data_IF_159275420937
#
_entry.id   IF_159275420937
#
_cell.length_a   1.000
_cell.length_b   1.000
_cell.length_c   1.000
_cell.angle_alpha   90.00
_cell.angle_beta   90.00
_cell.angle_gamma   90.00
#
_symmetry.space_group_name_H-M   'P 1'
#
loop_
_entity.id
_entity.type
_entity.pdbx_description
1 polymer ?
#
# COMPACT_ATOMS: atom_id res chain seq x y z
N UNK A 1 13.81 22.60 21.53
CA UNK A 1 12.38 22.95 21.68
C UNK A 1 11.76 24.37 22.55
N UNK A 2 12.63 25.11 22.97
CA UNK A 2 12.35 26.03 24.14
C UNK A 2 11.89 27.57 23.25
N UNK A 3 12.07 27.77 22.35
CA UNK A 3 11.98 29.37 21.26
C UNK A 3 10.10 29.17 20.98
N UNK A 4 10.12 28.10 20.38
CA UNK A 4 8.94 28.25 19.62
C UNK A 4 7.59 28.30 20.85
N UNK A 5 8.02 27.41 22.21
CA UNK A 5 6.49 27.30 22.89
C UNK A 5 6.71 28.21 23.33
N UNK A 6 7.48 29.40 23.68
CA UNK A 6 7.05 30.42 24.67
C UNK A 6 5.76 31.59 23.82
N UNK A 7 6.36 31.77 22.79
CA UNK A 7 5.18 32.91 22.19
C UNK A 7 3.96 32.16 21.29
N UNK A 8 4.04 30.90 21.15
CA UNK A 8 2.62 30.43 20.47
C UNK A 8 1.65 30.33 21.65
N UNK A 9 1.77 29.92 22.78
CA UNK A 9 0.91 29.46 23.60
C UNK A 9 0.21 31.13 24.12
N UNK A 10 0.62 32.03 23.54
CA UNK A 10 -0.40 33.45 22.90
C UNK A 10 -1.47 33.32 21.66
N UNK A 11 -0.86 32.45 21.07
CA UNK A 11 -1.94 31.85 20.22
C UNK A 11 -3.61 31.33 20.75
N UNK A 12 -4.48 32.41 20.98
CA UNK A 12 -6.11 32.55 21.03
C UNK A 12 -6.42 31.29 20.36
N UNK A 13 -7.34 30.28 20.24
CA UNK A 13 -8.00 29.30 19.50
C UNK A 13 -9.21 30.35 18.10
N UNK A 14 -8.17 31.44 17.59
CA UNK A 14 -9.12 31.60 16.70
C UNK A 14 -8.26 32.19 15.63
N UNK A 15 -7.40 31.85 15.46
CA UNK A 15 -6.34 32.43 14.20
C UNK A 15 -7.00 31.26 13.07
N UNK A 16 -7.04 32.13 11.70
CA UNK A 16 -7.18 31.26 10.15
C UNK A 16 -5.56 30.12 9.88
N UNK A 17 -6.04 29.47 8.96
CA UNK A 17 -4.51 28.55 8.88
C UNK A 17 -3.39 29.51 8.18
N UNK A 18 -3.83 30.03 7.53
CA UNK A 18 -3.25 31.43 6.77
C UNK A 18 -2.75 32.75 7.78
N UNK A 19 -2.67 32.73 8.79
CA UNK A 19 -2.33 33.68 9.44
C UNK A 19 -1.23 32.57 10.42
N UNK A 20 -1.51 31.33 11.08
CA UNK A 20 -0.60 30.47 10.79
C UNK A 20 0.77 30.15 10.30
N UNK A 21 0.15 29.81 9.30
CA UNK A 21 0.81 29.65 8.20
C UNK A 21 2.24 30.67 8.25
N UNK A 22 1.31 32.06 8.18
CA UNK A 22 2.10 33.29 7.77
C UNK A 22 3.44 33.22 9.11
N UNK A 23 2.59 33.28 10.10
CA UNK A 23 3.54 33.28 11.37
C UNK A 23 4.57 32.24 11.45
N UNK A 24 4.46 31.27 11.23
CA UNK A 24 5.55 29.87 11.40
C UNK A 24 6.67 30.22 10.05
N UNK A 25 6.15 31.09 9.28
CA UNK A 25 6.93 31.16 7.76
C UNK A 25 7.62 32.42 8.03
N UNK A 26 8.04 33.31 8.92
CA UNK A 26 8.46 34.50 9.65
C UNK A 26 9.51 34.01 10.70
N UNK A 27 9.49 32.49 11.10
CA UNK A 27 9.77 32.06 12.19
C UNK A 27 10.60 31.01 12.23
N UNK A 28 10.29 30.16 11.18
CA UNK A 28 11.30 29.37 10.23
C UNK A 28 11.69 29.39 8.28
N UNK A 29 12.40 30.31 8.55
CA UNK A 29 13.34 30.66 6.95
C UNK A 29 13.89 29.22 6.76
N UNK A 30 14.37 28.81 7.65
CA UNK A 30 15.72 27.56 7.15
C UNK A 30 14.66 26.23 6.48
N UNK A 31 13.77 26.40 7.12
CA UNK A 31 12.71 25.16 6.37
C UNK A 31 11.97 25.46 4.90
N UNK A 32 11.64 24.54 4.22
CA UNK A 32 11.52 24.68 2.80
C UNK A 32 9.84 25.20 3.20
N UNK A 33 9.07 25.02 1.73
CA UNK A 33 7.73 25.05 1.83
C UNK A 33 6.69 24.04 2.55
N UNK A 34 6.77 23.27 2.20
CA UNK A 34 6.08 21.80 2.51
C UNK A 34 6.36 21.53 4.17
N UNK A 35 8.01 21.52 4.73
CA UNK A 35 7.85 21.49 6.19
C UNK A 35 6.97 22.74 6.73
N UNK A 36 7.13 23.89 6.25
CA UNK A 36 6.52 24.92 6.87
C UNK A 36 4.72 24.80 6.84
N UNK A 37 3.98 24.08 5.28
CA UNK A 37 2.55 23.63 5.73
C UNK A 37 2.54 22.48 7.12
N UNK A 38 3.69 21.82 6.65
CA UNK A 38 3.14 20.63 7.89
C UNK A 38 3.38 21.09 9.38
N UNK A 39 4.38 22.19 9.58
CA UNK A 39 4.32 22.78 11.09
C UNK A 39 3.07 23.36 11.31
N UNK A 40 2.55 24.25 10.48
CA UNK A 40 1.51 25.24 10.59
C UNK A 40 0.60 24.46 10.43
N UNK A 41 0.32 23.01 10.11
CA UNK A 41 -0.82 22.33 10.13
C UNK A 41 -1.20 21.45 11.68
N UNK A 42 0.27 21.28 12.07
CA UNK A 42 0.13 20.54 13.23
C UNK A 42 -0.30 21.99 14.61
N UNK A 43 0.45 23.17 14.34
CA UNK A 43 0.17 24.61 15.08
C UNK A 43 -1.50 24.77 15.05
N UNK A 44 -1.69 24.69 14.15
CA UNK A 44 -3.23 24.91 13.01
C UNK A 44 -4.19 23.99 14.48
N UNK A 45 -3.86 22.96 13.97
CA UNK A 45 -5.23 21.71 14.58
C UNK A 45 -4.70 21.83 16.10
N UNK A 46 -4.01 22.43 17.22
CA UNK A 46 -3.74 21.95 18.62
C UNK A 46 -3.78 21.05 19.07
N UNK A 47 -3.89 19.71 18.52
CA UNK A 47 -4.14 18.14 18.40
C UNK A 47 -3.07 17.71 17.53
N UNK A 48 -2.62 16.95 18.02
CA UNK A 48 -1.38 15.67 16.96
C UNK A 48 -2.11 14.45 16.30
N UNK A 49 -2.84 14.38 17.42
CA UNK A 49 -3.64 12.67 17.31
C UNK A 49 -4.69 13.34 16.19
N UNK A 50 -5.72 14.35 16.31
CA UNK A 50 -6.26 14.80 15.23
C UNK A 50 -6.18 15.17 13.86
N UNK A 51 -5.05 16.26 13.97
CA UNK A 51 -3.87 16.26 12.89
C UNK A 51 -3.25 15.12 12.46
N UNK A 52 -2.61 14.12 12.67
CA UNK A 52 -2.53 13.17 12.26
C UNK A 52 -3.57 12.31 11.32
N UNK A 53 -4.62 12.01 12.35
CA UNK A 53 -5.50 11.45 11.80
C UNK A 53 -6.27 11.85 10.72
N UNK A 54 -6.92 13.33 10.41
CA UNK A 54 -7.05 13.67 9.61
C UNK A 54 -6.65 13.34 8.25
N UNK A 55 -4.84 14.16 8.18
CA UNK A 55 -3.89 14.41 7.41
C UNK A 55 -3.84 12.40 6.19
N UNK A 56 -4.11 11.29 7.27
CA UNK A 56 -3.81 10.05 7.21
C UNK A 56 -4.70 9.79 6.31
N UNK A 57 -5.90 9.70 7.23
CA UNK A 57 -7.14 9.40 6.09
C UNK A 57 -7.19 10.25 4.77
N UNK A 58 -7.26 11.35 5.01
CA UNK A 58 -7.84 12.09 3.52
C UNK A 58 -6.46 12.05 2.73
N UNK A 59 -4.78 11.78 2.91
CA UNK A 59 -4.28 11.08 2.12
C UNK A 59 -4.36 9.65 1.51
N UNK A 60 -4.64 8.81 2.34
CA UNK A 60 -5.23 7.47 2.11
C UNK A 60 -6.22 7.51 0.44
N UNK A 61 -7.52 8.22 1.01
CA UNK A 61 -8.52 8.34 0.29
C UNK A 61 -8.38 8.71 -1.18
N UNK A 62 -7.75 10.22 -0.84
CA UNK A 62 -7.22 10.57 -2.40
C UNK A 62 -6.32 10.38 -3.42
N UNK A 63 -5.32 8.93 -2.07
CA UNK A 63 -4.26 8.51 -3.22
C UNK A 63 -5.15 7.28 -3.91
N UNK A 64 -5.85 6.83 -3.55
CA UNK A 64 -6.11 5.38 -3.59
C UNK A 64 -7.76 5.31 -4.41
N UNK A 65 -8.27 5.99 -4.38
CA UNK A 65 -9.48 6.45 -5.51
C UNK A 65 -8.59 7.26 -6.44
N UNK A 66 -8.11 8.38 -6.18
CA UNK A 66 -7.57 8.91 -7.40
C UNK A 66 -6.46 8.41 -8.06
N UNK A 67 -5.88 6.83 -7.57
CA UNK A 67 -4.89 6.42 -8.65
C UNK A 67 -5.53 5.31 -9.34
N UNK A 68 -7.35 5.17 -8.80
CA UNK A 68 -7.91 4.24 -9.40
C UNK A 68 -8.65 4.81 -10.83
N UNK A 69 -8.96 6.25 -10.38
CA UNK A 69 -9.79 7.06 -11.81
C UNK A 69 -8.27 5.91 -13.14
N UNK A 70 -7.27 6.61 -13.28
CA UNK A 70 -7.03 6.35 -14.87
C UNK A 70 -6.93 4.97 -15.30
N UNK A 71 -7.32 3.88 -14.40
CA UNK A 71 -7.75 2.31 -15.23
C UNK A 71 -9.00 2.26 -15.34
N UNK A 72 -10.06 3.12 -14.24
CA UNK A 72 -11.44 2.87 -14.80
C UNK A 72 -11.57 4.17 -16.39
N UNK A 73 -11.01 4.81 -16.62
CA UNK A 73 -10.91 5.56 -17.50
C UNK A 73 -10.53 4.96 -18.97
N UNK A 74 -9.58 3.97 -18.99
CA UNK A 74 -8.59 3.12 -19.57
C UNK A 74 -9.49 2.24 -20.21
N UNK A 75 -10.37 1.37 -18.93
CA UNK A 75 -11.14 0.54 -19.51
C UNK A 75 -11.90 1.08 -20.32
N UNK A 76 -12.52 2.43 -20.57
CA UNK A 76 -13.43 3.14 -21.38
C UNK A 76 -12.93 3.12 -22.79
N UNK A 77 -11.60 3.09 -23.30
CA UNK A 77 -10.96 3.54 -24.30
C UNK A 77 -10.74 1.59 -25.26
N UNK A 78 -11.22 2.00 -26.28
CA UNK A 78 -11.10 0.11 -26.52
C UNK A 78 -8.86 0.28 -27.09
N UNK A 79 -8.63 1.15 -27.39
CA UNK A 79 -7.08 1.09 -27.83
C UNK A 79 -6.48 0.40 -26.58
N UNK A 80 -6.74 0.68 -25.29
CA UNK A 80 -6.03 0.35 -24.41
C UNK A 80 -5.97 -1.19 -23.98
N UNK A 81 -7.29 -1.76 -24.44
CA UNK A 81 -7.69 -3.32 -24.06
C UNK A 81 -6.51 -4.09 -24.53
N UNK A 82 -5.78 -3.78 -25.45
CA UNK A 82 -4.86 -4.54 -26.08
C UNK A 82 -3.94 -4.57 -24.80
N UNK A 83 -4.04 -4.17 -23.57
CA UNK A 83 -3.18 -4.44 -22.83
C UNK A 83 -3.54 -4.73 -21.24
N UNK A 84 -4.81 -5.49 -21.67
CA UNK A 84 -5.45 -5.71 -20.69
C UNK A 84 -5.44 -7.24 -20.20
N UNK A 85 -5.00 -7.93 -19.42
CA UNK A 85 -4.29 -9.71 -19.71
C UNK A 85 -5.91 -10.22 -19.34
N UNK A 86 -6.90 -10.03 -18.84
CA UNK A 86 -8.29 -10.86 -19.17
C UNK A 86 -9.25 -9.92 -20.23
N UNK A 87 -8.63 -9.80 -21.61
CA UNK A 87 -9.28 -9.05 -22.35
C UNK A 87 -11.11 -9.54 -22.39
N UNK A 88 -11.36 -10.42 -22.50
CA UNK A 88 -12.63 -10.53 -22.33
C UNK A 88 -13.82 -9.65 -21.13
N UNK A 89 -12.79 -10.06 -19.74
CA UNK A 89 -13.60 -9.22 -18.46
C UNK A 89 -13.23 -7.80 -18.35
N UNK A 90 -13.83 -7.09 -18.83
CA UNK A 90 -13.75 -5.61 -18.34
C UNK A 90 -15.05 -5.19 -17.29
N UNK A 91 -14.21 -4.80 -16.32
CA UNK A 91 -15.65 -4.27 -15.50
C UNK A 91 -16.78 -3.19 -15.48
N UNK A 92 -18.49 -3.49 -15.95
CA UNK A 92 -18.62 -2.53 -15.70
C UNK A 92 -18.54 -1.23 -14.72
N UNK A 93 -19.32 -0.11 -14.85
CA UNK A 93 -19.57 0.89 -14.40
C UNK A 93 -20.25 0.49 -12.62
N UNK A 94 -21.31 -0.63 -12.97
CA UNK A 94 -22.36 -1.04 -11.81
C UNK A 94 -21.07 -1.78 -11.04
N UNK A 95 -20.17 -2.38 -11.34
CA UNK A 95 -19.71 -3.65 -10.88
C UNK A 95 -18.64 -2.39 -10.15
N UNK A 96 -18.11 -1.50 -10.81
CA UNK A 96 -16.87 -0.43 -9.86
C UNK A 96 -17.72 0.37 -8.87
N UNK A 97 -18.54 0.62 -9.11
CA UNK A 97 -19.77 1.48 -8.12
C UNK A 97 -19.91 0.66 -6.89
N UNK A 98 -20.34 -0.36 -7.24
CA UNK A 98 -20.94 -1.71 -6.07
C UNK A 98 -19.74 -1.63 -5.37
N UNK A 99 -18.28 -2.13 -6.00
CA UNK A 99 -17.02 -2.24 -5.18
C UNK A 99 -16.58 -1.12 -4.80
N UNK A 100 -16.53 0.15 -4.69
CA UNK A 100 -16.26 1.28 -4.66
C UNK A 100 -17.06 1.97 -2.99
N UNK A 101 -18.52 1.23 -2.98
CA UNK A 101 -19.06 1.50 -2.37
C UNK A 101 -18.66 0.75 -1.11
N UNK A 102 -18.48 -0.75 -1.34
CA UNK A 102 -18.04 -1.54 0.26
C UNK A 102 -16.73 -1.12 0.29
N UNK A 103 -16.06 -0.56 -0.36
CA UNK A 103 -14.51 -0.52 0.27
C UNK A 103 -14.32 0.93 0.85
N UNK A 104 -15.17 1.71 0.26
CA UNK A 104 -15.54 3.59 1.30
C UNK A 104 -16.08 2.39 2.63
N UNK A 105 -16.87 2.17 3.19
CA UNK A 105 -17.65 1.17 4.10
C UNK A 105 -17.01 0.67 4.58
N UNK A 106 -16.06 -0.32 4.45
CA UNK A 106 -14.88 -1.19 4.93
C UNK A 106 -13.96 0.09 5.58
N UNK A 107 -13.19 1.47 4.36
CA UNK A 107 -12.49 2.35 5.14
C UNK A 107 -12.94 3.37 6.05
N UNK A 108 -14.10 3.39 5.95
CA UNK A 108 -14.93 4.26 7.36
C UNK A 108 -14.60 3.22 8.77
N UNK A 109 -14.94 2.28 8.58
CA UNK A 109 -15.29 0.86 9.57
C UNK A 109 -14.30 0.33 10.20
N UNK A 110 -13.14 -0.17 9.15
CA UNK A 110 -11.88 -0.89 10.04
C UNK A 110 -10.90 -0.22 9.77
N UNK A 111 -10.89 0.74 8.54
CA UNK A 111 -9.43 1.62 8.79
C UNK A 111 -9.21 2.44 9.41
N UNK A 112 -10.11 3.41 8.89
CA UNK A 112 -10.47 5.03 10.04
C UNK A 112 -9.68 4.39 11.81
N UNK A 113 -10.54 3.44 12.19
CA UNK A 113 -10.16 3.23 14.18
C UNK A 113 -8.27 3.10 13.54
N UNK A 114 -8.12 2.40 12.74
CA UNK A 114 -6.62 2.21 12.52
C UNK A 114 -5.93 3.32 12.55
N UNK A 115 -6.01 3.88 11.74
CA UNK A 115 -5.56 5.02 11.25
C UNK A 115 -5.58 6.30 12.27
N UNK A 116 -6.72 6.20 13.32
CA UNK A 116 -7.23 7.15 14.51
C UNK A 116 -6.05 7.03 15.69
N UNK A 117 -6.04 6.01 15.69
CA UNK A 117 -5.09 5.52 16.75
C UNK A 117 -3.64 4.81 16.34
N UNK A 118 -3.37 5.31 14.87
CA UNK A 118 -2.06 5.41 14.70
C UNK A 118 -1.07 6.19 15.40
N UNK A 119 -1.26 7.33 15.94
CA UNK A 119 -0.64 8.52 16.02
C UNK A 119 -0.02 8.49 17.42
N UNK A 120 -0.91 8.05 18.49
CA UNK A 120 -0.74 7.78 19.80
C UNK A 120 0.43 6.86 20.00
N UNK A 121 -0.43 5.54 19.13
CA UNK A 121 1.11 4.11 18.79
C UNK A 121 1.98 4.64 18.51
N UNK A 122 2.56 5.31 17.46
CA UNK A 122 3.65 6.06 16.57
C UNK A 122 4.27 7.07 17.33
N UNK A 123 3.82 7.54 18.30
CA UNK A 123 4.53 8.39 19.29
C UNK A 123 5.03 7.56 20.57
N UNK A 124 4.34 6.82 20.56
CA UNK A 124 4.77 5.95 21.99
C UNK A 124 5.89 5.30 21.50
N UNK A 125 6.09 4.61 20.40
CA UNK A 125 7.27 4.00 19.65
C UNK A 125 8.38 4.91 19.55
N UNK A 126 8.40 6.15 19.68
CA UNK A 126 8.92 7.29 19.29
C UNK A 126 9.56 7.26 17.23
N UNK A 127 7.60 7.56 16.50
CA UNK A 127 8.24 7.87 15.76
C UNK A 127 8.30 9.71 15.42
N UNK A 128 9.30 10.05 15.12
CA UNK A 128 9.07 11.55 14.84
C UNK A 128 8.08 12.45 13.78
N UNK A 129 7.64 13.08 14.25
CA UNK A 129 6.40 13.99 13.52
C UNK A 129 7.12 15.68 13.21
N UNK A 130 7.94 16.04 13.69
CA UNK A 130 8.41 17.26 13.79
C UNK A 130 9.34 17.74 12.08
N UNK A 131 10.13 19.14 12.39
CA UNK A 131 10.73 19.67 11.60
C UNK A 131 12.50 19.51 11.61
N UNK A 132 12.84 19.60 11.00
CA UNK A 132 13.32 19.34 9.43
C UNK A 132 12.80 17.95 8.86
N UNK A 133 12.34 17.78 7.71
CA UNK A 133 11.96 16.13 7.10
C UNK A 133 13.42 15.65 6.87
N UNK A 134 13.57 14.05 6.97
CA UNK A 134 14.57 13.32 6.81
C UNK A 134 14.95 13.35 5.05
N UNK A 135 16.15 13.40 4.84
CA UNK A 135 16.99 13.16 3.98
C UNK A 135 16.33 12.20 3.07
N UNK A 136 16.08 12.70 1.56
CA UNK A 136 15.51 11.69 0.37
C UNK A 136 15.97 10.41 0.53
N UNK A 137 17.55 10.55 0.63
CA UNK A 137 18.29 9.32 0.95
C UNK A 137 17.96 8.41 2.25
N UNK A 138 17.53 8.78 3.38
CA UNK A 138 17.22 8.28 4.61
C UNK A 138 15.81 7.35 4.39
N UNK A 139 14.78 8.34 3.77
CA UNK A 139 13.89 8.11 3.20
C UNK A 139 13.37 6.36 2.42
N UNK A 140 14.73 6.96 1.13
CA UNK A 140 14.65 5.87 0.19
C UNK A 140 15.26 4.67 0.61
N UNK A 141 15.88 4.36 1.61
CA UNK A 141 16.64 3.11 2.11
C UNK A 141 15.97 2.63 3.04
N UNK A 142 14.98 3.37 3.70
CA UNK A 142 13.82 2.98 4.63
C UNK A 142 12.68 2.29 4.00
N UNK A 143 12.11 3.25 3.14
CA UNK A 143 11.22 2.84 2.24
C UNK A 143 11.57 1.53 1.83
N UNK A 144 12.35 1.47 0.66
CA UNK A 144 13.26 0.05 0.28
C UNK A 144 12.87 -1.06 1.04
N UNK A 145 13.55 -0.63 2.22
CA UNK A 145 13.83 -1.79 3.48
C UNK A 145 12.24 -2.70 4.03
N UNK A 146 11.44 -1.36 4.03
CA UNK A 146 9.73 -1.74 4.25
C UNK A 146 8.71 -2.50 3.45
N UNK A 147 9.28 -2.54 1.78
CA UNK A 147 8.71 -3.06 0.81
C UNK A 147 9.14 -4.65 1.11
N UNK A 148 10.54 -4.92 1.59
CA UNK A 148 11.14 -6.18 1.70
C UNK A 148 10.04 -6.90 3.35
N UNK A 149 10.00 -5.70 3.88
CA UNK A 149 9.25 -6.17 5.13
C UNK A 149 7.95 -6.90 4.68
N UNK A 150 7.24 -5.53 4.21
CA UNK A 150 5.73 -6.19 4.35
C UNK A 150 5.78 -7.08 3.03
N UNK A 151 6.42 -7.09 2.38
CA UNK A 151 6.40 -7.98 1.12
C UNK A 151 6.43 -9.65 1.64
N UNK A 152 7.62 -9.45 2.74
CA UNK A 152 7.20 -11.13 3.49
C UNK A 152 6.36 -11.27 4.29
N UNK A 153 5.62 -9.64 5.43
CA UNK A 153 4.43 -10.47 5.76
C UNK A 153 3.14 -10.53 4.76
N UNK A 154 2.96 -10.09 3.82
CA UNK A 154 1.93 -10.30 2.92
C UNK A 154 2.04 -11.63 2.46
N UNK A 155 3.09 -11.99 2.05
CA UNK A 155 3.20 -13.25 1.32
C UNK A 155 2.63 -14.25 2.41
N UNK A 156 3.32 -14.55 3.42
CA UNK A 156 3.07 -15.76 4.32
C UNK A 156 1.57 -15.57 4.76
N UNK A 157 1.04 -14.27 5.59
CA UNK A 157 -0.05 -14.55 5.76
C UNK A 157 -1.27 -14.21 4.66
N UNK A 158 -0.92 -14.05 2.92
CA UNK A 158 -1.47 -14.50 2.52
C UNK A 158 -1.70 -15.59 2.00
N UNK A 159 -0.49 -16.21 1.82
CA UNK A 159 -0.91 -18.04 1.66
C UNK A 159 -1.48 -18.48 2.41
N UNK A 160 -1.13 -18.42 4.18
CA UNK A 160 -2.33 -18.82 4.74
C UNK A 160 -3.70 -18.64 5.31
N UNK A 161 -4.15 -17.53 3.95
CA UNK A 161 -5.64 -16.92 4.21
C UNK A 161 -6.02 -18.02 3.17
N UNK A 162 -4.98 -18.43 1.83
CA UNK A 162 -5.57 -19.95 1.43
C UNK A 162 -5.91 -20.79 1.55
N UNK A 163 -5.74 -21.00 3.23
CA UNK A 163 -5.58 -22.35 3.54
C UNK A 163 -7.63 -22.18 3.88
N UNK A 164 -8.27 -23.66 3.74
CA UNK A 164 -10.01 -23.48 3.00
C UNK A 164 -10.50 -22.77 4.35
N UNK A 165 -9.97 -22.97 5.73
CA UNK A 165 -11.47 -22.37 6.85
C UNK A 165 -11.10 -20.67 6.43
N UNK A 166 -9.58 -20.55 6.32
CA UNK A 166 -9.32 -18.81 6.08
C UNK A 166 -9.74 -18.31 5.20
N UNK A 167 -9.65 -18.95 3.71
CA UNK A 167 -9.72 -18.36 2.61
C UNK A 167 -11.79 -18.43 2.44
N UNK A 168 -12.76 -19.28 3.25
CA UNK A 168 -14.00 -19.13 3.05
C UNK A 168 -14.66 -18.26 4.51
N UNK A 169 -13.34 -17.65 5.37
CA UNK A 169 -14.14 -16.67 6.03
C UNK A 169 -13.38 -15.23 5.90
N UNK A 170 -12.41 -15.02 5.64
CA UNK A 170 -11.76 -14.07 5.41
C UNK A 170 -11.76 -13.34 3.87
N UNK A 171 -10.76 -14.20 3.43
CA UNK A 171 -10.29 -13.75 1.76
C UNK A 171 -11.36 -14.02 0.50
N UNK A 172 -12.32 -15.16 0.65
CA UNK A 172 -13.04 -15.29 -0.70
C UNK A 172 -13.63 -13.92 -1.14
N UNK A 173 -13.89 -13.22 -0.44
CA UNK A 173 -14.60 -11.46 -0.74
C UNK A 173 -13.04 -10.87 -1.38
N UNK A 174 -12.37 -10.51 -1.67
CA UNK A 174 -11.08 -10.49 -2.59
C UNK A 174 -11.35 -11.22 -3.58
N UNK A 175 -11.36 -12.37 -3.53
CA UNK A 175 -11.37 -13.34 -4.62
C UNK A 175 -12.99 -13.14 -5.20
N UNK A 176 -13.55 -12.18 -5.19
CA UNK A 176 -15.07 -12.07 -5.79
C UNK A 176 -14.70 -11.77 -7.26
N UNK A 177 -13.72 -11.11 -7.70
CA UNK A 177 -13.37 -10.43 -8.74
C UNK A 177 -11.96 -11.54 -9.59
N UNK A 178 -12.46 -12.61 -10.35
CA UNK A 178 -11.39 -13.67 -11.42
C UNK A 178 -10.19 -12.44 -11.86
N UNK A 179 -11.24 -11.91 -12.29
CA UNK A 179 -10.35 -10.37 -13.32
C UNK A 179 -10.25 -8.92 -12.28
N UNK A 180 -9.35 -8.87 -11.60
CA UNK A 180 -9.55 -7.71 -10.35
C UNK A 180 -9.25 -6.33 -11.72
N UNK A 181 -9.66 -5.36 -11.07
CA UNK A 181 -9.87 -3.81 -11.70
C UNK A 181 -9.02 -3.06 -10.16
N UNK A 182 -8.59 -2.08 -10.55
CA UNK A 182 -8.01 -0.85 -9.34
C UNK A 182 -8.49 -1.06 -8.20
N UNK A 183 -9.93 -0.63 -8.03
CA UNK A 183 -10.75 -0.44 -6.75
C UNK A 183 -10.95 -1.90 -5.80
N UNK A 184 -10.82 -3.16 -6.56
CA UNK A 184 -10.86 -4.29 -5.99
C UNK A 184 -9.39 -4.24 -4.75
N UNK A 185 -8.52 -3.79 -5.25
CA UNK A 185 -7.57 -3.92 -4.12
C UNK A 185 -7.36 -3.74 -2.83
N UNK A 186 -8.43 -2.93 -2.59
CA UNK A 186 -9.18 -3.05 -0.59
C UNK A 186 -10.18 -3.48 -0.96
N UNK A 187 -10.92 -4.24 -1.53
CA UNK A 187 -11.87 -4.68 -1.84
C UNK A 187 -11.99 -6.28 -1.06
N UNK A 188 -11.67 -5.91 0.51
CA UNK A 188 -11.71 -7.43 1.73
C UNK A 188 -12.47 -7.09 2.58
N UNK A 189 -12.28 -8.25 3.03
CA UNK A 189 -13.27 -8.19 4.56
C UNK A 189 -12.51 -7.63 5.78
N UNK A 190 -13.28 -7.55 6.28
CA UNK A 190 -12.77 -6.24 7.26
C UNK A 190 -11.74 -6.79 8.29
N UNK A 191 -11.50 -8.26 8.67
CA UNK A 191 -10.74 -8.95 9.14
C UNK A 191 -9.22 -9.23 8.26
N UNK A 192 -9.70 -9.07 6.97
CA UNK A 192 -8.48 -9.22 5.88
C UNK A 192 -7.80 -7.82 6.12
N UNK A 193 -8.69 -6.87 5.73
CA UNK A 193 -8.36 -4.97 6.06
C UNK A 193 -7.57 -4.51 6.97
N UNK A 194 -7.72 -5.13 8.21
CA UNK A 194 -6.92 -5.01 9.87
C UNK A 194 -5.50 -5.86 9.64
N UNK A 195 -5.26 -7.04 8.98
CA UNK A 195 -4.28 -7.80 9.08
C UNK A 195 -3.35 -7.09 7.64
N UNK A 196 -3.43 -6.63 6.86
CA UNK A 196 -2.80 -5.90 5.62
C UNK A 196 -2.51 -4.66 6.49
N UNK A 197 -3.31 -3.72 7.48
CA UNK A 197 -2.58 -2.86 7.86
C UNK A 197 -2.16 -2.96 8.92
N UNK A 198 -1.92 -4.39 9.75
CA UNK A 198 -0.94 -4.45 10.65
C UNK A 198 0.78 -4.93 9.98
N UNK A 199 0.50 -5.37 8.22
CA UNK A 199 1.85 -5.52 7.47
C UNK A 199 1.82 -3.99 7.55
N UNK A 200 1.03 -3.04 6.83
CA UNK A 200 2.31 -1.50 6.42
C UNK A 200 2.05 -0.59 7.70
N UNK A 201 2.07 -0.91 8.76
CA UNK A 201 2.06 0.14 9.68
C UNK A 201 3.11 -0.83 10.54
N UNK A 202 2.96 -1.91 10.86
CA UNK A 202 4.05 -2.71 11.57
C UNK A 202 5.19 -2.82 11.12
N UNK A 203 5.63 -2.98 9.94
CA UNK A 203 6.72 -3.00 9.43
C UNK A 203 7.85 -1.72 9.55
N UNK A 204 7.05 -0.92 9.77
CA UNK A 204 7.31 0.56 9.83
C UNK A 204 8.04 1.21 11.00
N UNK A 205 7.14 0.29 12.36
CA UNK A 205 7.03 -0.20 13.81
C UNK A 205 8.29 -1.00 13.92
N UNK A 206 8.04 -1.78 13.41
CA UNK A 206 9.45 -2.83 13.63
C UNK A 206 10.96 -2.22 12.89
N UNK A 207 10.87 -1.61 11.90
CA UNK A 207 11.79 -0.69 11.24
C UNK A 207 12.83 0.26 12.68
N UNK A 208 11.75 0.75 13.18
CA UNK A 208 11.68 2.04 13.78
C UNK A 208 12.79 1.33 15.26
N UNK A 209 12.38 -0.06 15.61
CA UNK A 209 12.94 -0.55 16.62
C UNK A 209 14.32 -1.09 16.52
N UNK A 210 14.63 -1.68 15.23
CA UNK A 210 16.31 -1.76 15.20
C UNK A 210 16.74 -0.59 14.27
N UNK A 211 16.45 0.74 13.90
CA UNK A 211 16.86 1.82 13.44
C UNK A 211 17.42 2.79 14.59
N UNK A 212 16.42 3.16 15.50
CA UNK A 212 16.25 3.99 16.41
C UNK A 212 15.68 4.93 16.15
N UNK A 213 15.34 5.32 14.76
CA UNK A 213 14.98 6.61 13.55
C UNK A 213 13.97 6.22 12.83
N UNK A 214 12.80 6.73 12.50
CA UNK A 214 11.72 6.96 11.54
C UNK A 214 10.92 8.24 11.79
N UNK A 215 10.42 8.68 10.22
CA UNK A 215 9.77 9.93 10.77
C UNK A 215 8.11 9.58 10.00
N UNK A 216 7.66 10.53 9.85
CA UNK A 216 6.00 10.16 9.67
C UNK A 216 5.76 10.42 8.29
N UNK A 217 6.69 11.39 7.53
CA UNK A 217 6.74 11.51 6.33
C UNK A 217 7.40 10.75 5.50
N UNK A 218 8.15 9.77 6.07
CA UNK A 218 8.83 8.75 5.76
C UNK A 218 7.37 7.47 5.58
N UNK A 219 6.66 7.46 5.96
CA UNK A 219 5.76 6.66 6.17
C UNK A 219 4.79 6.62 5.70
N UNK A 220 4.31 8.32 5.36
CA UNK A 220 3.24 8.50 4.13
C UNK A 220 3.58 8.15 3.13
N UNK A 221 5.23 8.72 2.48
CA UNK A 221 5.27 8.31 1.44
C UNK A 221 5.44 6.61 1.09
N UNK A 222 5.89 6.15 2.28
CA UNK A 222 5.84 4.68 1.92
C UNK A 222 4.40 4.12 1.91
N UNK A 223 3.60 4.37 2.11
CA UNK A 223 2.13 3.73 2.18
C UNK A 223 1.29 4.69 1.18
N UNK A 224 2.09 5.78 0.31
CA UNK A 224 1.78 5.95 -0.96
C UNK A 224 2.08 5.25 -2.06
N UNK A 225 3.41 4.83 -2.01
CA UNK A 225 3.57 3.90 -2.51
C UNK A 225 3.57 2.52 -2.62
N UNK A 226 2.62 1.92 -1.53
CA UNK A 226 2.15 0.65 -1.12
C UNK A 226 1.04 0.72 -2.03
N UNK A 227 0.35 1.56 -1.62
CA UNK A 227 -1.38 2.21 -2.13
C UNK A 227 -1.04 1.79 -3.93
N UNK A 228 0.12 2.39 -4.19
CA UNK A 228 0.18 2.48 -5.87
C UNK A 228 0.56 1.56 -6.22
N UNK A 229 1.28 0.38 -6.00
CA UNK A 229 1.54 -0.71 -5.83
C UNK A 229 0.67 -2.00 -5.64
N UNK A 230 -0.23 -1.72 -5.32
CA UNK A 230 -1.15 -2.58 -4.55
C UNK A 230 -2.39 -2.33 -5.54
N UNK A 231 -2.54 -1.18 -6.06
CA UNK A 231 -3.74 -1.16 -7.42
C UNK A 231 -3.35 -0.96 -8.93
N UNK A 232 -1.41 -0.65 -9.03
CA UNK A 232 -1.28 -1.46 -10.07
C UNK A 232 -1.52 -3.11 -10.02
N UNK A 233 -1.17 -3.60 -9.40
CA UNK A 233 -0.86 -5.08 -8.86
C UNK A 233 -2.54 -5.78 -9.14
N UNK A 234 -3.69 -4.58 -8.85
CA UNK A 234 -5.02 -5.16 -9.15
C UNK A 234 -5.48 -4.77 -10.47
N UNK A 235 -5.22 -3.92 -10.90
CA UNK A 235 -5.45 -2.88 -12.22
C UNK A 235 -5.54 -3.78 -13.42
N UNK A 236 -5.18 -5.35 -13.74
CA UNK A 236 -5.65 -6.21 -15.00
C UNK A 236 -5.00 -5.37 -16.34
N UNK A 237 -3.98 -4.18 -16.25
CA UNK A 237 -3.31 -3.54 -17.24
C UNK A 237 -1.86 -4.27 -17.19
N UNK A 238 -1.22 -4.92 -18.19
CA UNK A 238 0.46 -4.81 -18.18
C UNK A 238 0.41 -3.83 -19.53
N UNK A 239 1.45 -3.06 -19.20
CA UNK A 239 1.81 -2.14 -20.22
C UNK A 239 3.22 -2.03 -20.39
N UNK A 240 3.78 -1.89 -21.58
CA UNK A 240 5.41 -2.18 -22.14
C UNK A 240 6.21 -1.56 -21.18
N UNK A 241 5.63 -0.34 -20.22
CA UNK A 241 6.14 -0.03 -19.05
C UNK A 241 6.10 0.31 -17.88
N UNK A 242 5.09 -0.66 -17.76
CA UNK A 242 5.39 -1.66 -16.49
C UNK A 242 6.10 -2.18 -15.55
N UNK A 243 6.27 -1.66 -14.25
CA UNK A 243 7.82 -1.68 -13.43
C UNK A 243 8.21 -3.49 -13.80
N UNK A 244 7.51 -4.64 -13.57
CA UNK A 244 8.47 -6.32 -14.55
C UNK A 244 8.75 -6.15 -15.00
N UNK A 245 9.10 -5.02 -16.14
CA UNK A 245 9.86 -4.95 -17.58
C UNK A 245 11.02 -4.85 -17.63
N UNK A 246 11.52 -4.00 -16.30
CA UNK A 246 12.41 -3.31 -16.13
C UNK A 246 13.19 -4.11 -14.59
N UNK A 247 12.15 -4.50 -13.21
CA UNK A 247 12.41 -5.13 -12.39
C UNK A 247 11.98 -6.44 -12.48
N UNK A 248 12.56 -7.39 -12.54
CA UNK A 248 12.28 -9.04 -13.32
C UNK A 248 11.90 -9.65 -12.12
N UNK A 249 12.17 -9.49 -11.02
CA UNK A 249 11.73 -9.76 -9.57
C UNK A 249 10.28 -8.91 -9.07
N UNK A 250 9.61 -7.93 -9.70
CA UNK A 250 8.46 -7.62 -9.67
C UNK A 250 7.36 -8.10 -9.97
N UNK A 251 6.99 -8.26 -8.68
CA UNK A 251 5.26 -8.90 -9.00
C UNK A 251 3.90 -7.76 -9.52
N UNK A 252 4.30 -7.79 -11.01
CA UNK A 252 3.25 -7.04 -11.07
C UNK A 252 1.64 -7.43 -11.49
N UNK A 253 0.80 -6.84 -12.57
CA UNK A 253 -0.24 -6.67 -12.27
C UNK A 253 -0.55 -8.64 -13.32
N UNK A 254 0.04 -8.65 -14.10
CA UNK A 254 0.24 -10.44 -14.92
C UNK A 254 0.45 -11.35 -13.49
N UNK A 255 1.07 -10.93 -12.48
CA UNK A 255 1.61 -12.20 -11.54
C UNK A 255 0.15 -11.97 -10.72
N UNK A 256 -0.77 -11.41 -10.25
CA UNK A 256 -1.84 -11.10 -9.41
C UNK A 256 -2.66 -11.15 -10.29
N UNK A 257 -3.04 -10.79 -11.31
CA UNK A 257 -4.22 -11.50 -12.49
C UNK A 257 -4.26 -12.77 -12.73
N UNK A 258 -3.04 -13.72 -12.50
CA UNK A 258 -3.17 -15.27 -12.72
C UNK A 258 -3.59 -15.74 -11.19
N UNK A 259 -3.45 -15.07 -9.67
CA UNK A 259 -3.51 -15.16 -8.41
C UNK A 259 -5.04 -15.13 -8.44
N UNK A 260 -5.79 -14.32 -9.08
CA UNK A 260 -7.37 -13.91 -8.88
C UNK A 260 -7.87 -15.04 -9.77
N UNK A 261 -7.37 -15.57 -11.28
CA UNK A 261 -8.28 -15.88 -12.33
C UNK A 261 -8.18 -17.86 -11.69
N UNK A 262 -7.14 -18.27 -10.91
CA UNK A 262 -6.64 -19.36 -10.78
C UNK A 262 -6.92 -20.06 -9.21
N UNK A 263 -6.85 -18.85 -8.42
CA UNK A 263 -7.14 -18.88 -6.62
C UNK A 263 -6.30 -19.94 -6.15
N UNK A 264 -5.15 -20.01 -6.78
CA UNK A 264 -3.59 -20.64 -6.23
C UNK A 264 -2.85 -19.99 -6.66
N UNK A 265 -1.23 -19.95 -6.12
CA UNK A 265 -0.27 -19.68 -6.00
C UNK A 265 0.05 -18.25 -5.99
N UNK A 266 1.12 -17.68 -6.37
CA UNK A 266 1.33 -16.38 -6.85
C UNK A 266 1.08 -15.61 -5.45
N UNK A 267 1.75 -15.88 -4.19
CA UNK A 267 0.82 -14.86 -3.45
C UNK A 267 1.82 -13.62 -3.02
N UNK A 268 2.55 -13.55 -3.66
CA UNK A 268 3.43 -12.19 -3.29
C UNK A 268 3.00 -10.97 -3.67
N UNK A 269 2.92 -10.39 -2.88
CA UNK A 269 2.57 -8.68 -3.17
C UNK A 269 3.50 -8.22 -4.40
N UNK A 270 5.14 -7.49 -4.12
CA UNK A 270 5.54 -6.60 -4.51
C UNK A 270 6.59 -7.69 -5.19
N UNK A 271 7.55 -8.81 -4.90
CA UNK A 271 8.45 -9.06 -5.16
C UNK A 271 8.03 -11.01 -5.80
N UNK A 272 7.96 -11.58 -6.60
CA UNK A 272 8.54 -12.70 -6.67
C UNK A 272 9.05 -13.54 -6.39
N UNK A 273 9.86 -13.56 -5.37
CA UNK A 273 10.97 -13.73 -4.98
C UNK A 273 10.53 -15.81 -3.98
N UNK A 274 9.61 -14.71 -3.53
CA UNK A 274 8.84 -16.15 -2.24
C UNK A 274 8.50 -17.05 -3.19
N UNK A 275 7.34 -16.83 -3.93
CA UNK A 275 6.58 -17.63 -4.44
C UNK A 275 7.64 -18.51 -5.74
N UNK A 276 8.74 -18.01 -5.88
CA UNK A 276 9.91 -18.19 -6.69
C UNK A 276 10.80 -19.43 -5.96
N UNK A 277 11.26 -19.54 -4.81
CA UNK A 277 12.12 -20.19 -4.04
C UNK A 277 11.00 -20.90 -3.49
N UNK A 278 9.87 -21.07 -3.08
CA UNK A 278 8.65 -22.19 -2.40
C UNK A 278 8.36 -22.61 -3.05
N UNK A 279 8.53 -22.35 -5.01
CA UNK A 279 7.54 -23.36 -5.72
C UNK A 279 6.42 -23.00 -6.23
N UNK A 280 5.63 -21.71 -5.45
CA UNK A 280 4.26 -21.46 -5.35
C UNK A 280 3.63 -20.72 -6.62
N UNK A 281 4.94 -20.07 -7.57
CA UNK A 281 4.18 -19.39 -8.75
C UNK A 281 2.64 -20.48 -9.28
N UNK A 282 1.96 -19.35 -10.07
CA UNK A 282 1.25 -20.41 -10.72
C UNK A 282 0.55 -20.27 -12.66
N UNK A 283 0.36 -20.55 -13.72
CA UNK A 283 0.01 -20.56 -14.29
C UNK A 283 0.70 -21.45 -15.29
N UNK A 284 0.78 -21.39 -16.68
CA UNK A 284 1.32 -22.49 -17.40
C UNK A 284 2.96 -22.71 -17.54
N UNK A 285 3.73 -21.02 -17.61
CA UNK A 285 4.93 -21.42 -17.32
C UNK A 285 5.51 -22.35 -16.25
N UNK A 286 4.84 -21.99 -14.62
CA UNK A 286 5.02 -22.74 -13.60
C UNK A 286 4.92 -24.06 -13.74
N UNK A 287 3.85 -24.05 -14.04
CA UNK A 287 3.54 -26.13 -14.49
C UNK A 287 4.18 -26.53 -15.61
N UNK A 288 5.01 -25.65 -16.34
CA UNK A 288 5.85 -26.25 -17.94
C UNK A 288 6.73 -26.59 -17.02
N UNK A 289 7.14 -25.93 -15.90
CA UNK A 289 8.61 -25.62 -15.24
C UNK A 289 8.63 -26.59 -14.24
N UNK A 290 7.40 -27.39 -13.47
CA UNK A 290 7.43 -28.49 -12.51
C UNK A 290 7.44 -29.51 -13.65
N UNK A 291 7.00 -29.72 -14.61
CA UNK A 291 6.60 -30.86 -15.67
C UNK A 291 8.21 -31.48 -16.02
N UNK A 292 8.84 -30.01 -16.54
CA UNK A 292 9.95 -30.39 -17.20
C UNK A 292 11.00 -30.77 -16.32
N UNK A 293 11.04 -30.62 -14.91
CA UNK A 293 12.12 -30.94 -13.50
C UNK A 293 11.91 -31.90 -13.39
N UNK A 294 10.55 -32.59 -13.67
CA UNK A 294 10.00 -34.22 -12.68
C UNK A 294 10.03 -34.36 -13.68
N UNK A 295 10.06 -34.47 -15.54
CA UNK A 295 10.75 -35.28 -16.48
C UNK A 295 12.31 -35.68 -16.71
N UNK A 296 13.13 -34.30 -16.39
CA UNK A 296 15.09 -34.76 -16.02
C UNK A 296 15.15 -35.52 -14.98
N UNK A 297 14.20 -35.48 -13.56
CA UNK A 297 14.21 -36.38 -12.59
C UNK A 297 14.56 -37.66 -12.62
N UNK A 298 13.12 -38.12 -13.67
CA UNK A 298 12.81 -39.33 -13.79
C UNK A 298 14.06 -39.79 -14.70
N UNK A 299 14.22 -39.25 -15.87
CA UNK A 299 15.44 -39.66 -16.74
C UNK A 299 16.80 -39.90 -16.08
N UNK A 300 17.00 -39.14 -14.92
CA UNK A 300 18.64 -39.25 -14.73
C UNK A 300 18.20 -40.49 -13.78
N UNK A 301 16.84 -41.09 -12.94
CA UNK A 301 16.68 -41.86 -12.23
C UNK A 301 16.84 -43.63 -13.41
N UNK A 302 16.95 -43.24 -14.62
CA UNK A 302 16.99 -44.34 -15.63
C UNK A 302 18.18 -44.66 -16.15
N UNK A 303 19.41 -43.35 -16.21
CA UNK A 303 19.86 -43.73 -16.23
C UNK A 303 21.29 -43.83 -15.68
N UNK A 304 20.90 -43.90 -14.30
CA UNK A 304 21.66 -44.62 -12.76
C UNK A 304 21.26 -45.90 -12.87
#
# INVERSE_FOLDING_TARGET
MDVVNATIRAANSTLDYSTVLSEVSKHTINLNYFERLWAAWYLWMQNDTLATGILSFVMHELVYFGRCIPYMLLDRIPYFHKYKLQAQKIPTLKEQWDCAAIVLISHFTAELPQIWFFHPIATYFGIDYGTPFPTLTTMAWQIAILFVMEDTWHYWFHRALHYGPLYKAIHKMHHTYSAPFGLAAEYASPIETMLLGLGTVGSPILLLGITGHLHLVTMYTWIVLRLFQAIDAHSGYDFPWSLRHFLPVWAGADHHDVHHEKFIGNYASSFRWWDYFLDTEAGAEAHKRRRDRKLAKIRAKKEN
#
